data_IF_460007176130
#
_entry.id   IF_460007176130
#
_cell.length_a   1.000
_cell.length_b   1.000
_cell.length_c   1.000
_cell.angle_alpha   90.00
_cell.angle_beta   90.00
_cell.angle_gamma   90.00
#
_symmetry.space_group_name_H-M   'P 1'
#
loop_
_entity.id
_entity.type
_entity.pdbx_description
1 polymer ?
#
# COMPACT_ATOMS: atom_id res chain seq x y z
N UNK A 1 -49.48 -72.68 22.85
CA UNK A 1 -48.23 -73.34 22.22
C UNK A 1 -46.91 -72.19 22.34
N UNK A 2 -46.48 -72.81 22.41
CA UNK A 2 -44.48 -71.91 23.29
C UNK A 2 -44.14 -71.27 22.06
N UNK A 3 -43.72 -69.97 22.45
CA UNK A 3 -43.00 -68.58 22.38
C UNK A 3 -41.56 -68.96 22.00
N UNK A 4 -40.68 -68.79 21.01
CA UNK A 4 -39.32 -68.47 21.06
C UNK A 4 -39.12 -66.92 20.33
N UNK A 5 -39.21 -66.01 21.30
CA UNK A 5 -38.23 -65.00 21.70
C UNK A 5 -36.61 -65.33 21.16
N UNK A 6 -36.09 -64.74 20.10
CA UNK A 6 -34.73 -64.71 19.38
C UNK A 6 -34.48 -63.68 19.31
N UNK A 7 -33.74 -62.93 20.33
CA UNK A 7 -32.59 -62.15 20.33
C UNK A 7 -31.96 -61.37 19.23
N UNK A 8 -32.12 -60.21 18.69
CA UNK A 8 -31.65 -59.50 17.75
C UNK A 8 -31.20 -57.94 18.23
N UNK A 9 -30.19 -58.14 19.18
CA UNK A 9 -29.67 -57.01 19.86
C UNK A 9 -28.05 -56.84 19.49
N UNK A 10 -27.54 -56.33 17.89
CA UNK A 10 -26.00 -56.18 17.84
C UNK A 10 -26.09 -55.25 16.44
N UNK A 11 -25.97 -54.23 16.59
CA UNK A 11 -25.53 -53.42 15.27
C UNK A 11 -26.14 -51.79 15.31
N UNK A 12 -26.11 -50.88 16.30
CA UNK A 12 -25.62 -49.62 16.49
C UNK A 12 -25.16 -49.19 16.94
N UNK A 13 -23.55 -49.21 16.59
CA UNK A 13 -22.29 -48.45 17.75
C UNK A 13 -20.99 -48.67 16.31
N UNK A 14 -21.56 -47.15 15.10
CA UNK A 14 -19.96 -47.23 14.50
C UNK A 14 -20.24 -46.29 13.16
N UNK A 15 -21.14 -45.33 13.67
CA UNK A 15 -21.24 -44.10 12.76
C UNK A 15 -20.56 -42.50 13.19
N UNK A 16 -20.21 -42.56 14.36
CA UNK A 16 -19.09 -41.36 14.89
C UNK A 16 -18.07 -41.54 15.17
N UNK A 17 -16.98 -41.76 13.91
CA UNK A 17 -15.80 -41.32 13.75
C UNK A 17 -15.37 -40.63 12.33
N UNK A 18 -16.17 -39.53 12.36
CA UNK A 18 -15.72 -38.63 10.68
C UNK A 18 -15.78 -37.45 11.04
N UNK A 19 -15.72 -36.65 12.00
CA UNK A 19 -14.68 -35.91 12.50
C UNK A 19 -13.53 -35.43 12.06
N UNK A 20 -13.10 -35.81 10.56
CA UNK A 20 -12.16 -34.97 9.81
C UNK A 20 -11.62 -33.74 9.83
N UNK A 21 -11.42 -33.07 10.92
CA UNK A 21 -10.88 -31.75 10.69
C UNK A 21 -10.26 -31.57 9.70
N UNK A 22 -11.05 -30.54 8.36
CA UNK A 22 -10.98 -30.01 7.76
C UNK A 22 -9.90 -29.01 7.94
N UNK A 23 -8.45 -29.47 7.84
CA UNK A 23 -7.42 -28.48 7.85
C UNK A 23 -7.56 -27.22 6.90
N UNK A 24 -7.65 -26.02 6.99
CA UNK A 24 -8.56 -25.13 7.08
C UNK A 24 -7.33 -24.73 5.54
N UNK A 25 -8.01 -25.05 4.63
CA UNK A 25 -7.06 -24.95 3.45
C UNK A 25 -6.60 -23.28 2.90
N UNK A 26 -5.48 -23.32 3.39
CA UNK A 26 -4.96 -21.84 2.85
C UNK A 26 -5.23 -21.52 0.88
N UNK A 27 -6.21 -20.89 1.11
CA UNK A 27 -6.93 -20.27 0.38
C UNK A 27 -5.38 -19.28 -0.66
N UNK A 28 -4.41 -20.05 -1.52
CA UNK A 28 -3.48 -19.01 -2.47
C UNK A 28 -3.78 -17.52 -2.07
N UNK A 29 -2.98 -17.01 -1.35
CA UNK A 29 -2.84 -15.52 -1.51
C UNK A 29 -2.57 -15.21 -2.83
N UNK A 30 -3.81 -14.59 -3.53
CA UNK A 30 -3.72 -13.83 -4.46
C UNK A 30 -2.59 -12.78 -4.46
N UNK A 31 -1.48 -13.00 -5.09
CA UNK A 31 -0.30 -12.58 -5.02
C UNK A 31 -0.61 -11.23 -5.93
N UNK A 32 -1.00 -10.35 -5.57
CA UNK A 32 -1.09 -9.12 -6.22
C UNK A 32 -0.59 -8.63 -7.00
N UNK A 33 -1.30 -8.53 -8.40
CA UNK A 33 -0.17 -8.18 -9.63
C UNK A 33 0.91 -7.07 -9.02
N UNK A 34 2.19 -7.69 -9.44
CA UNK A 34 3.34 -6.26 -9.15
C UNK A 34 2.74 -5.16 -9.38
N UNK A 35 2.72 -3.93 -9.27
CA UNK A 35 2.42 -2.88 -9.49
C UNK A 35 3.40 -2.26 -11.04
N UNK A 36 2.33 -2.28 -11.73
CA UNK A 36 3.86 -1.68 -13.09
C UNK A 36 2.95 -0.43 -13.22
N UNK A 37 4.15 0.30 -13.30
CA UNK A 37 3.81 1.67 -13.50
C UNK A 37 4.35 2.48 -12.20
N UNK A 38 3.51 3.73 -12.05
CA UNK A 38 3.72 4.47 -10.97
C UNK A 38 2.75 4.07 -9.79
N UNK A 39 1.73 2.94 -9.76
CA UNK A 39 1.14 2.44 -8.95
C UNK A 39 2.24 1.92 -7.75
N UNK A 40 1.44 2.62 -6.22
CA UNK A 40 2.48 1.90 -4.94
C UNK A 40 2.70 3.80 -3.76
N UNK A 41 3.41 3.33 -2.87
CA UNK A 41 4.23 4.45 -2.38
C UNK A 41 5.29 5.07 -2.67
N UNK A 42 5.11 6.31 -3.21
CA UNK A 42 6.68 7.41 -3.05
C UNK A 42 7.06 8.31 -1.98
N UNK A 43 8.05 8.03 -1.46
CA UNK A 43 8.80 8.52 -0.63
C UNK A 43 9.33 9.80 -0.96
N UNK A 44 9.26 11.75 -0.81
CA UNK A 44 10.51 12.11 -1.19
C UNK A 44 11.65 12.49 0.20
N UNK A 45 12.18 13.18 0.55
CA UNK A 45 13.74 13.74 0.93
C UNK A 45 12.78 14.25 2.30
N UNK A 46 11.76 14.75 2.20
CA UNK A 46 10.82 15.64 3.09
C UNK A 46 10.60 15.15 4.19
N UNK A 47 10.22 13.80 3.78
CA UNK A 47 9.24 12.99 4.87
C UNK A 47 7.70 13.34 4.09
N UNK A 48 7.43 13.47 3.21
CA UNK A 48 5.78 13.29 2.26
C UNK A 48 6.01 12.14 1.34
N UNK A 49 5.01 11.05 1.78
CA UNK A 49 4.47 10.18 1.22
C UNK A 49 3.16 10.25 0.20
N UNK A 50 3.48 10.06 -1.09
CA UNK A 50 2.85 10.14 -2.49
C UNK A 50 1.88 8.48 -2.79
N UNK A 51 1.04 8.67 -2.30
CA UNK A 51 0.35 7.23 -2.44
C UNK A 51 -0.59 7.02 -4.28
N UNK A 52 -0.08 6.18 -4.87
CA UNK A 52 -0.75 6.06 -6.38
C UNK A 52 -1.61 4.73 -6.44
N UNK A 53 -2.92 4.54 -6.34
CA UNK A 53 -4.16 3.39 -5.97
C UNK A 53 -5.02 3.33 -6.45
N UNK A 54 -5.17 2.66 -7.98
CA UNK A 54 -6.93 2.48 -8.37
C UNK A 54 -6.65 3.88 -9.10
N UNK A 55 -6.33 4.74 -9.71
CA UNK A 55 -6.48 6.24 -10.26
C UNK A 55 -6.72 7.23 -9.40
N UNK A 56 -6.34 6.86 -7.69
CA UNK A 56 -6.76 7.50 -6.62
C UNK A 56 -5.06 8.29 -6.16
N UNK A 57 -4.94 9.45 -5.87
CA UNK A 57 -3.97 10.18 -5.73
C UNK A 57 -4.00 10.43 -4.30
N UNK A 58 -3.35 10.79 -3.14
CA UNK A 58 -2.88 10.83 -1.83
C UNK A 58 -1.46 11.29 -1.47
N UNK A 59 -1.23 12.14 -0.96
CA UNK A 59 -0.10 12.86 -0.20
C UNK A 59 -0.13 12.99 1.85
N UNK A 60 0.78 12.51 2.26
CA UNK A 60 0.44 12.34 3.73
C UNK A 60 2.23 12.89 4.11
N UNK A 61 1.95 13.16 5.60
CA UNK A 61 3.27 13.33 5.96
C UNK A 61 3.59 11.83 6.68
N UNK A 62 4.66 11.68 6.99
CA UNK A 62 5.43 10.27 7.36
C UNK A 62 5.03 10.36 9.08
N UNK A 63 5.53 11.69 9.47
CA UNK A 63 5.38 11.71 11.28
C UNK A 63 3.77 11.87 11.56
N UNK A 64 3.35 12.53 11.24
CA UNK A 64 1.84 13.00 11.68
C UNK A 64 1.04 11.91 11.05
N UNK A 65 1.11 11.59 9.37
CA UNK A 65 -0.13 10.73 8.93
C UNK A 65 -0.76 11.96 8.23
N UNK A 66 -0.87 13.02 8.16
CA UNK A 66 -1.56 14.16 7.84
C UNK A 66 -1.81 14.30 6.29
N UNK A 67 -2.93 14.65 5.68
CA UNK A 67 -3.52 14.42 4.45
C UNK A 67 -2.89 16.04 4.26
N UNK A 68 -1.74 15.73 3.21
CA UNK A 68 -1.72 17.40 2.95
C UNK A 68 -2.01 17.76 1.46
N UNK A 69 -2.45 16.44 0.20
CA UNK A 69 -3.30 16.82 -0.82
C UNK A 69 -4.26 15.70 -1.34
N UNK A 70 -4.76 15.54 -1.95
CA UNK A 70 -5.77 14.17 -2.79
C UNK A 70 -6.04 15.11 -4.09
N UNK A 71 -6.27 13.73 -4.91
CA UNK A 71 -6.98 13.94 -6.19
C UNK A 71 -7.03 13.03 -7.37
N UNK A 72 -7.07 12.63 -8.05
CA UNK A 72 -7.11 11.39 -9.28
C UNK A 72 -6.04 11.87 -10.27
N UNK A 73 -5.61 10.68 -10.73
CA UNK A 73 -4.74 10.45 -11.98
C UNK A 73 -4.47 9.56 -13.10
N UNK A 74 -4.14 10.10 -14.00
CA UNK A 74 -4.35 8.95 -15.36
C UNK A 74 -3.08 8.73 -15.55
N UNK A 75 -2.91 7.60 -16.48
CA UNK A 75 -1.78 7.27 -16.77
C UNK A 75 -2.16 7.65 -18.46
N UNK A 76 -1.16 8.60 -18.69
CA UNK A 76 -1.04 8.77 -20.07
C UNK A 76 0.00 8.12 -21.20
N UNK A 77 0.81 7.46 -20.48
CA UNK A 77 2.03 6.24 -21.19
C UNK A 77 2.03 5.48 -20.18
N UNK A 78 2.77 4.50 -20.52
CA UNK A 78 3.61 4.00 -19.56
C UNK A 78 4.37 4.27 -18.63
N UNK A 79 5.16 5.36 -19.04
CA UNK A 79 5.71 6.06 -18.30
C UNK A 79 5.57 7.52 -17.57
N UNK A 80 5.08 7.91 -18.16
CA UNK A 80 3.84 9.22 -17.84
C UNK A 80 2.46 8.97 -17.35
N UNK A 81 2.54 9.87 -15.78
CA UNK A 81 1.16 10.09 -15.40
C UNK A 81 0.59 11.75 -15.28
N UNK A 82 -0.75 11.91 -15.50
CA UNK A 82 -1.04 13.16 -15.30
C UNK A 82 -1.85 13.24 -13.84
N UNK A 83 -2.33 13.90 -13.07
CA UNK A 83 -2.48 14.31 -11.79
C UNK A 83 -3.22 15.33 -11.70
N UNK A 84 -4.75 14.88 -10.86
CA UNK A 84 -5.46 16.42 -10.86
C UNK A 84 -5.53 16.41 -9.43
N UNK A 85 -5.28 17.46 -8.59
CA UNK A 85 -4.76 17.01 -7.01
C UNK A 85 -5.21 18.59 -6.76
N UNK A 86 -5.73 18.39 -5.40
CA UNK A 86 -6.33 19.63 -4.81
C UNK A 86 -5.46 19.42 -3.13
N UNK A 87 -4.69 20.52 -2.96
CA UNK A 87 -4.08 20.61 -2.23
C UNK A 87 -5.11 21.21 -0.86
N UNK A 88 -4.97 20.08 0.18
CA UNK A 88 -5.46 20.80 1.11
C UNK A 88 -5.23 22.05 2.56
N UNK A 89 -3.86 21.92 2.02
CA UNK A 89 -2.89 23.08 2.57
C UNK A 89 -3.22 24.52 2.36
N UNK A 90 -3.74 24.16 1.16
CA UNK A 90 -3.02 26.37 0.28
C UNK A 90 -4.32 26.18 -0.58
N UNK A 91 -5.95 25.23 -0.19
CA UNK A 91 -7.25 25.18 -1.11
C UNK A 91 -6.57 25.44 -2.55
N UNK A 92 -5.76 25.04 -3.04
CA UNK A 92 -5.58 25.38 -4.41
C UNK A 92 -5.79 23.92 -5.33
N UNK A 93 -6.46 23.99 -6.56
CA UNK A 93 -5.87 22.84 -7.22
C UNK A 93 -4.55 23.51 -8.40
N UNK A 94 -4.19 21.87 -8.69
CA UNK A 94 -3.15 21.85 -9.68
C UNK A 94 -2.97 20.80 -10.45
N UNK A 95 -2.58 20.95 -11.64
CA UNK A 95 -2.35 19.54 -12.12
C UNK A 95 -0.49 19.54 -12.33
N UNK A 96 -0.51 18.15 -11.58
CA UNK A 96 0.90 17.71 -11.90
C UNK A 96 1.31 16.65 -13.30
N UNK A 97 2.22 16.56 -13.65
CA UNK A 97 2.52 16.00 -14.91
C UNK A 97 3.95 15.20 -13.74
N UNK A 98 3.41 13.81 -13.54
CA UNK A 98 5.03 12.58 -13.11
C UNK A 98 5.28 11.74 -14.23
N UNK A 99 6.87 11.82 -14.83
CA UNK A 99 7.54 11.13 -15.35
C UNK A 99 8.75 9.71 -14.39
N UNK A 100 7.56 8.41 -14.64
CA UNK A 100 8.87 7.04 -14.61
C UNK A 100 9.99 6.89 -14.66
N UNK A 101 11.28 7.74 -13.87
CA UNK A 101 12.65 7.94 -14.37
C UNK A 101 12.94 6.31 -14.48
N UNK A 102 12.62 5.11 -13.40
CA UNK A 102 13.46 3.95 -13.33
C UNK A 102 12.18 3.71 -12.17
N UNK A 103 12.28 2.00 -12.39
CA UNK A 103 11.25 1.35 -11.65
C UNK A 103 10.98 2.14 -10.12
N UNK A 104 12.05 2.50 -9.53
CA UNK A 104 12.26 3.30 -8.00
C UNK A 104 11.95 5.12 -8.01
N UNK A 105 12.29 5.43 -8.76
CA UNK A 105 12.19 6.98 -8.97
C UNK A 105 10.83 7.71 -10.44
N UNK A 106 10.32 8.74 -9.70
CA UNK A 106 9.57 9.62 -10.02
C UNK A 106 9.69 10.81 -9.90
N UNK A 107 9.84 11.47 -10.83
CA UNK A 107 10.08 12.76 -11.36
C UNK A 107 9.02 13.33 -11.39
N UNK A 108 8.05 14.57 -10.79
CA UNK A 108 6.62 15.28 -10.87
C UNK A 108 7.54 16.57 -11.59
N UNK A 109 6.19 17.70 -12.09
CA UNK A 109 6.13 18.87 -12.27
C UNK A 109 5.00 19.22 -12.19
N UNK A 110 4.46 20.21 -11.45
CA UNK A 110 3.17 20.73 -11.36
C UNK A 110 3.20 21.85 -12.36
N UNK A 111 1.74 22.55 -12.88
CA UNK A 111 1.45 23.86 -13.77
C UNK A 111 2.08 24.76 -12.86
N UNK A 112 2.56 24.82 -11.75
CA UNK A 112 3.05 26.47 -11.48
C UNK A 112 4.43 26.20 -11.36
N UNK A 113 5.05 24.97 -11.98
CA UNK A 113 6.35 24.95 -11.76
C UNK A 113 7.48 24.36 -10.77
N UNK A 114 6.72 24.11 -9.90
CA UNK A 114 6.89 23.23 -8.65
C UNK A 114 7.43 21.47 -8.74
N UNK A 115 8.64 21.18 -8.54
CA UNK A 115 8.93 20.17 -8.77
C UNK A 115 9.31 18.94 -7.93
N UNK A 116 8.70 17.97 -7.85
CA UNK A 116 9.66 16.92 -6.39
C UNK A 116 9.74 15.80 -7.48
N UNK A 117 10.84 14.58 -6.31
CA UNK A 117 10.90 13.55 -6.79
C UNK A 117 10.60 12.24 -5.49
N UNK A 118 10.00 11.54 -6.21
CA UNK A 118 9.53 10.24 -4.84
C UNK A 118 10.36 9.56 -5.80
N UNK A 119 10.63 8.61 -4.02
CA UNK A 119 11.39 6.87 -4.54
C UNK A 119 10.54 6.24 -4.42
N UNK A 120 10.63 5.38 -4.67
CA UNK A 120 9.18 3.91 -4.44
C UNK A 120 10.16 3.58 -3.19
N UNK A 121 8.70 3.63 -1.99
CA UNK A 121 9.18 2.67 -0.92
C UNK A 121 8.92 1.19 -1.14
N UNK A 122 10.33 1.31 -0.72
CA UNK A 122 10.92 -0.28 -0.82
C UNK A 122 9.68 -1.25 -0.11
N UNK A 123 8.87 -2.46 -0.61
CA UNK A 123 8.10 -3.30 0.37
C UNK A 123 9.00 -3.59 1.54
N UNK A 124 9.20 -3.76 2.65
CA UNK A 124 9.79 -3.93 3.94
C UNK A 124 9.43 -5.43 3.69
N UNK A 125 10.49 -6.46 3.24
CA UNK A 125 10.60 -7.95 3.69
C UNK A 125 10.39 -7.51 5.15
N UNK A 126 9.53 -8.01 5.86
CA UNK A 126 9.67 -8.24 7.39
C UNK A 126 10.79 -9.50 7.41
N UNK A 127 11.94 -8.87 7.85
CA UNK A 127 12.71 -9.93 8.55
C UNK A 127 13.87 -9.30 8.14
N UNK A 128 14.44 -8.45 7.09
CA UNK A 128 15.96 -8.01 7.33
C UNK A 128 16.13 -6.78 8.19
N UNK A 129 16.57 -6.88 9.17
CA UNK A 129 16.81 -5.52 10.28
C UNK A 129 18.34 -5.25 9.62
N UNK A 130 18.50 -4.66 8.79
CA UNK A 130 19.65 -3.25 8.17
C UNK A 130 19.63 -3.20 9.93
N UNK A 131 21.15 -3.43 10.49
CA UNK A 131 21.40 -2.58 11.38
C UNK A 131 21.77 -1.18 10.85
N UNK A 132 20.77 -0.41 10.90
CA UNK A 132 21.49 1.16 11.00
C UNK A 132 22.76 1.29 12.09
N UNK A 133 23.44 1.73 11.53
CA UNK A 133 25.10 2.40 12.13
C UNK A 133 24.15 3.91 12.35
N UNK A 134 23.69 3.68 13.78
CA UNK A 134 23.37 5.04 13.87
C UNK A 134 24.70 6.52 13.57
N UNK A 135 24.59 6.48 12.38
CA UNK A 135 25.08 8.28 12.16
C UNK A 135 24.41 9.14 12.58
N UNK A 136 24.06 9.58 13.66
CA UNK A 136 23.94 10.57 14.35
C UNK A 136 24.15 11.77 13.44
N UNK A 137 23.64 12.00 12.33
CA UNK A 137 23.35 13.21 11.65
C UNK A 137 22.04 14.04 12.51
N UNK A 138 22.12 14.99 13.11
CA UNK A 138 21.41 15.93 13.71
C UNK A 138 20.44 16.43 12.69
N UNK A 139 19.29 16.02 12.62
CA UNK A 139 18.38 16.12 11.54
C UNK A 139 17.61 17.89 12.19
N UNK A 140 17.95 18.84 11.45
CA UNK A 140 16.79 20.04 11.56
C UNK A 140 16.14 19.68 11.91
N UNK A 141 14.90 20.02 12.77
CA UNK A 141 13.46 20.25 12.24
C UNK A 141 12.96 20.98 10.98
N UNK A 142 12.64 20.48 10.37
CA UNK A 142 11.80 21.07 8.83
C UNK A 142 11.30 21.76 9.13
N UNK A 143 11.42 23.80 9.19
CA UNK A 143 10.46 24.87 9.33
C UNK A 143 9.24 24.32 8.21
N UNK A 144 8.00 24.27 8.61
CA UNK A 144 6.93 24.35 8.08
C UNK A 144 6.73 25.19 6.71
N UNK A 145 7.83 26.31 6.42
CA UNK A 145 7.51 27.19 5.46
C UNK A 145 8.02 26.27 4.25
N UNK A 146 9.25 25.36 4.52
CA UNK A 146 9.85 24.62 3.31
C UNK A 146 8.61 23.84 2.64
N UNK A 147 7.55 23.30 3.49
CA UNK A 147 6.61 22.07 3.01
C UNK A 147 5.63 23.30 1.82
N UNK A 148 5.43 24.40 2.58
CA UNK A 148 4.43 24.69 1.22
C UNK A 148 5.44 25.24 0.16
N UNK A 149 6.51 25.07 0.25
CA UNK A 149 6.68 25.41 -1.03
C UNK A 149 6.98 24.14 -2.67
N UNK A 150 6.59 23.12 -2.02
CA UNK A 150 6.60 21.95 -2.50
C UNK A 150 5.12 21.21 -3.16
N UNK A 151 4.19 21.94 -2.07
CA UNK A 151 2.92 21.38 -2.25
C UNK A 151 1.73 22.98 -2.84
#
# INVERSE_FOLDING_TARGET
MKIRTGLVLVGAAAALAACVSSEPRRLPVATAPAATGVEGNWSDPNGIVSTFQGGTFTTRTTDSNQLLASGTYINTSPTLVEINMTSLVRKTQSKVNCALVNPSQLNCTSDSGAQWQGKKAGLLIPGIRRRRRFDRVRARPLQYSELQRVL
#
